data_IF_584700135929
#
_entry.id   IF_584700135929
#
_cell.length_a   1.000
_cell.length_b   1.000
_cell.length_c   1.000
_cell.angle_alpha   90.00
_cell.angle_beta   90.00
_cell.angle_gamma   90.00
#
_symmetry.space_group_name_H-M   'P 1'
#
loop_
_entity.id
_entity.type
_entity.pdbx_description
1 polymer ?
#
# COMPACT_ATOMS: atom_id res chain seq x y z
N UNK A 1 -4.57 -64.12 73.41
CA UNK A 1 -4.99 -65.41 72.15
C UNK A 1 -5.00 -64.43 70.64
N UNK A 2 -3.55 -64.47 70.13
CA UNK A 2 -3.91 -64.40 68.87
C UNK A 2 -3.95 -63.11 67.90
N UNK A 3 -2.90 -62.73 66.78
CA UNK A 3 -2.11 -63.12 65.94
C UNK A 3 -1.65 -61.21 65.89
N UNK A 4 -0.27 -61.09 65.74
CA UNK A 4 0.81 -60.80 64.62
C UNK A 4 0.11 -60.50 62.76
N UNK A 5 0.93 -59.29 63.21
CA UNK A 5 2.06 -58.97 61.64
C UNK A 5 2.13 -57.85 61.39
N UNK A 6 3.28 -56.88 61.51
CA UNK A 6 4.19 -56.36 60.60
C UNK A 6 3.58 -56.22 59.57
N UNK A 7 3.85 -54.81 59.12
CA UNK A 7 5.75 -54.66 58.66
C UNK A 7 5.90 -53.46 58.12
N UNK A 8 6.97 -52.45 58.23
CA UNK A 8 8.31 -51.87 58.10
C UNK A 8 8.06 -51.02 56.73
N UNK A 9 8.28 -49.92 56.16
CA UNK A 9 9.82 -49.45 56.40
C UNK A 9 9.43 -47.74 55.79
N UNK A 10 10.74 -47.31 55.97
CA UNK A 10 11.30 -46.07 55.29
C UNK A 10 10.29 -44.72 54.68
N UNK A 11 10.69 -43.22 55.08
CA UNK A 11 11.89 -42.93 55.01
C UNK A 11 11.65 -42.28 53.67
N UNK A 12 11.60 -41.15 53.12
CA UNK A 12 11.77 -39.85 52.37
C UNK A 12 12.38 -38.95 52.94
N UNK A 13 13.83 -38.74 53.10
CA UNK A 13 14.19 -37.33 52.97
C UNK A 13 14.48 -37.41 51.49
N UNK A 14 14.53 -35.42 51.45
CA UNK A 14 15.21 -34.26 49.99
C UNK A 14 14.29 -33.91 49.33
N UNK A 15 13.61 -32.69 49.02
CA UNK A 15 14.67 -31.90 48.78
C UNK A 15 14.29 -30.18 49.00
N UNK A 16 15.61 -29.47 49.31
CA UNK A 16 15.78 -28.61 49.34
C UNK A 16 15.82 -27.95 48.15
N UNK A 17 14.75 -26.52 47.84
CA UNK A 17 15.21 -26.03 46.20
C UNK A 17 14.03 -25.68 45.43
N UNK A 18 13.83 -24.21 45.67
CA UNK A 18 12.97 -23.81 44.37
C UNK A 18 13.42 -22.32 45.13
N UNK A 19 14.96 -21.64 44.70
CA UNK A 19 15.16 -21.38 43.58
C UNK A 19 14.59 -19.60 43.33
N UNK A 20 14.81 -18.81 43.64
CA UNK A 20 14.77 -17.40 43.39
C UNK A 20 14.92 -17.41 41.97
N UNK A 21 13.91 -16.23 41.21
CA UNK A 21 13.57 -15.87 39.98
C UNK A 21 12.23 -15.46 39.64
N UNK A 22 12.00 -14.06 40.43
CA UNK A 22 10.68 -13.22 40.01
C UNK A 22 11.04 -11.64 40.17
N UNK A 23 12.17 -11.52 39.76
CA UNK A 23 12.87 -10.20 40.21
C UNK A 23 13.23 -9.15 38.77
N UNK A 24 13.21 -9.48 37.48
CA UNK A 24 13.94 -8.64 36.59
C UNK A 24 13.50 -9.05 35.28
N UNK A 25 11.76 -8.79 35.25
CA UNK A 25 11.10 -8.40 34.24
C UNK A 25 10.83 -7.29 33.72
N UNK A 26 10.42 -5.73 34.72
CA UNK A 26 9.68 -4.81 34.44
C UNK A 26 10.15 -3.75 34.28
N UNK A 27 11.58 -3.62 33.36
CA UNK A 27 11.98 -2.52 33.10
C UNK A 27 12.19 -2.07 31.49
N UNK A 28 11.83 -3.13 30.65
CA UNK A 28 12.20 -2.63 29.51
C UNK A 28 11.21 -2.25 28.53
N UNK A 29 10.37 -2.03 29.39
CA UNK A 29 8.72 -1.12 28.32
C UNK A 29 9.22 0.03 27.41
N UNK A 30 10.18 0.79 28.19
CA UNK A 30 9.96 1.92 27.93
C UNK A 30 10.62 2.62 26.61
N UNK A 31 11.19 1.98 25.68
CA UNK A 31 11.92 2.49 24.25
C UNK A 31 11.29 2.51 23.39
N UNK A 32 10.50 1.94 22.96
CA UNK A 32 9.77 1.99 21.60
C UNK A 32 8.13 2.95 21.32
N UNK A 33 8.91 4.52 21.41
CA UNK A 33 8.12 5.64 21.23
C UNK A 33 8.43 6.61 20.51
N UNK A 34 9.50 6.38 19.60
CA UNK A 34 10.13 7.98 19.07
C UNK A 34 10.72 7.50 17.22
N UNK A 35 10.21 6.50 16.41
CA UNK A 35 10.76 5.99 15.66
C UNK A 35 10.25 7.16 14.76
N UNK A 36 10.85 8.04 14.22
CA UNK A 36 9.96 8.75 12.82
C UNK A 36 9.47 7.85 12.14
N UNK A 37 7.88 8.43 11.97
CA UNK A 37 6.96 7.90 10.87
C UNK A 37 8.13 7.31 9.48
N UNK A 38 8.38 6.20 8.86
CA UNK A 38 8.13 6.26 7.96
C UNK A 38 7.71 6.15 6.83
N UNK A 39 8.04 7.24 6.36
CA UNK A 39 6.57 8.19 5.22
C UNK A 39 7.08 7.37 3.99
N UNK A 40 5.91 6.36 3.60
CA UNK A 40 6.05 5.31 2.41
C UNK A 40 5.76 5.64 1.42
N UNK A 41 5.32 6.99 1.72
CA UNK A 41 5.27 8.33 0.19
C UNK A 41 6.67 8.73 0.02
N UNK A 42 6.73 8.68 -1.74
CA UNK A 42 7.67 9.19 -2.32
C UNK A 42 7.62 10.68 -2.72
N UNK A 43 8.54 11.63 -2.65
CA UNK A 43 8.72 13.18 -2.91
C UNK A 43 9.57 13.44 -3.66
N UNK A 44 9.37 14.42 -4.37
CA UNK A 44 10.75 15.00 -5.23
C UNK A 44 11.69 15.49 -3.99
N UNK A 45 13.23 14.43 -4.48
CA UNK A 45 14.13 15.09 -3.98
C UNK A 45 15.35 15.96 -5.17
N UNK A 46 15.35 15.48 -6.18
CA UNK A 46 15.83 15.92 -7.09
C UNK A 46 15.17 16.00 -8.55
N UNK A 47 15.67 17.16 -9.45
CA UNK A 47 15.35 17.03 -10.72
C UNK A 47 16.49 17.82 -11.18
N UNK A 48 16.77 16.61 -13.03
CA UNK A 48 17.32 17.73 -14.33
C UNK A 48 16.30 17.87 -15.18
N UNK A 49 15.96 19.51 -15.63
CA UNK A 49 16.63 20.21 -14.82
C UNK A 49 15.89 20.56 -13.66
N UNK A 50 16.61 21.61 -12.66
CA UNK A 50 16.65 21.68 -11.90
C UNK A 50 15.22 22.83 -11.61
N UNK A 51 14.47 22.45 -10.59
CA UNK A 51 13.33 23.31 -10.88
C UNK A 51 13.67 25.06 -10.36
N UNK A 52 13.00 25.79 -11.20
CA UNK A 52 13.35 27.05 -11.85
C UNK A 52 14.73 27.46 -11.88
N UNK A 53 15.51 26.43 -12.66
CA UNK A 53 16.76 26.55 -13.32
C UNK A 53 16.55 26.98 -14.74
N UNK A 54 17.76 27.68 -14.83
CA UNK A 54 18.13 28.36 -16.40
C UNK A 54 18.92 27.62 -16.94
N UNK A 55 18.43 26.45 -18.46
CA UNK A 55 19.56 25.90 -18.89
C UNK A 55 19.97 26.75 -20.34
N UNK A 56 21.32 26.40 -20.65
CA UNK A 56 21.45 26.73 -21.86
C UNK A 56 22.20 25.48 -22.60
N UNK A 57 22.11 24.28 -22.36
CA UNK A 57 22.54 23.27 -22.91
C UNK A 57 21.74 22.01 -22.64
N UNK A 58 21.23 21.48 -23.93
CA UNK A 58 20.57 20.28 -23.53
C UNK A 58 21.11 19.12 -22.55
N UNK A 59 20.46 18.30 -21.90
CA UNK A 59 21.08 17.01 -21.10
C UNK A 59 20.86 16.38 -22.07
N UNK A 60 21.26 14.89 -22.29
CA UNK A 60 21.03 13.61 -22.80
C UNK A 60 19.17 13.22 -22.44
N UNK A 61 19.20 13.82 -21.01
CA UNK A 61 17.48 12.78 -20.63
C UNK A 61 17.18 14.03 -19.30
N UNK A 62 15.97 13.91 -19.32
CA UNK A 62 15.16 14.39 -18.04
C UNK A 62 15.41 13.68 -16.98
N UNK A 63 15.75 13.54 -15.63
CA UNK A 63 15.28 12.77 -14.63
C UNK A 63 14.74 13.72 -13.35
N UNK A 64 13.90 12.73 -13.20
CA UNK A 64 13.04 12.76 -11.68
C UNK A 64 13.60 12.00 -10.57
N UNK A 65 14.33 12.25 -9.58
CA UNK A 65 14.76 11.37 -8.28
C UNK A 65 13.70 12.01 -7.01
N UNK A 66 13.20 10.65 -6.70
CA UNK A 66 12.58 10.67 -5.52
C UNK A 66 13.16 10.21 -4.10
N UNK A 67 12.43 10.00 -3.10
CA UNK A 67 13.73 9.84 -1.86
C UNK A 67 13.31 8.52 -1.40
N UNK A 68 13.28 7.68 -2.13
CA UNK A 68 12.74 5.60 -2.25
C UNK A 68 12.59 5.34 -3.54
N UNK A 69 12.56 4.30 -3.74
CA UNK A 69 12.14 3.12 -4.81
C UNK A 69 10.99 3.73 -5.56
N UNK A 70 10.79 3.28 -6.50
CA UNK A 70 9.69 3.47 -7.36
C UNK A 70 9.20 2.44 -7.53
N UNK A 71 7.81 2.04 -7.81
CA UNK A 71 7.17 0.68 -8.52
C UNK A 71 7.41 0.92 -10.18
N UNK A 72 8.24 -0.46 -10.00
CA UNK A 72 8.22 -0.66 -11.54
C UNK A 72 7.81 -2.10 -12.25
N UNK A 73 6.95 -1.85 -12.92
CA UNK A 73 6.03 -3.35 -13.38
C UNK A 73 6.88 -4.05 -14.84
N UNK A 74 8.27 -3.48 -14.93
CA UNK A 74 8.70 -4.35 -16.19
C UNK A 74 7.80 -3.88 -17.50
N UNK A 75 8.33 -3.65 -18.70
CA UNK A 75 8.13 -3.70 -20.09
C UNK A 75 8.81 -2.37 -20.55
N UNK A 76 9.35 -2.41 -21.46
CA UNK A 76 10.16 -1.19 -22.90
C UNK A 76 8.08 -0.80 -22.89
N UNK A 77 8.00 0.67 -22.79
CA UNK A 77 6.99 1.37 -23.46
C UNK A 77 5.75 1.46 -22.89
N UNK A 78 5.18 0.41 -22.59
CA UNK A 78 3.47 0.52 -22.25
C UNK A 78 3.18 0.19 -20.95
N UNK A 79 3.99 0.18 -19.79
CA UNK A 79 3.18 -0.07 -18.37
C UNK A 79 4.32 0.73 -16.88
N UNK A 80 5.27 1.58 -17.85
CA UNK A 80 5.81 1.83 -16.51
C UNK A 80 5.06 2.91 -15.30
N UNK A 81 5.63 2.57 -14.51
CA UNK A 81 4.63 3.29 -12.74
C UNK A 81 5.10 4.76 -12.78
N UNK A 82 5.14 5.34 -13.90
CA UNK A 82 5.59 6.49 -14.35
C UNK A 82 5.34 7.44 -15.46
N UNK A 83 5.25 8.99 -15.57
CA UNK A 83 4.92 9.33 -16.81
C UNK A 83 5.49 10.92 -16.54
N UNK A 84 6.01 11.69 -17.74
CA UNK A 84 7.03 12.77 -17.60
C UNK A 84 6.98 13.64 -18.97
N UNK A 85 5.76 14.79 -18.85
CA UNK A 85 5.77 15.74 -19.87
C UNK A 85 6.44 16.78 -19.74
N UNK A 86 6.60 17.52 -20.67
CA UNK A 86 7.36 18.48 -21.01
C UNK A 86 6.83 19.22 -21.95
N UNK A 87 6.24 20.64 -21.23
CA UNK A 87 5.21 21.75 -22.27
C UNK A 87 6.29 23.27 -22.43
N UNK A 88 6.35 23.13 -23.88
CA UNK A 88 6.69 24.38 -23.72
C UNK A 88 6.15 25.81 -24.31
N UNK A 89 6.74 27.19 -23.95
CA UNK A 89 6.43 28.54 -24.12
C UNK A 89 5.15 28.67 -24.91
N UNK A 90 5.48 27.91 -26.24
CA UNK A 90 3.98 27.52 -27.34
C UNK A 90 3.03 26.99 -27.05
N UNK A 91 2.94 26.07 -25.95
CA UNK A 91 1.76 25.09 -25.59
C UNK A 91 1.92 23.90 -26.04
N UNK A 92 2.73 23.43 -26.81
CA UNK A 92 3.41 22.20 -27.34
C UNK A 92 3.71 21.49 -26.56
N UNK A 93 3.90 19.94 -26.80
CA UNK A 93 4.83 19.45 -26.07
C UNK A 93 5.63 18.64 -26.49
N UNK A 94 6.89 18.05 -25.60
CA UNK A 94 7.93 17.92 -26.37
C UNK A 94 8.26 16.51 -25.29
N UNK A 95 9.18 15.64 -26.69
CA UNK A 95 9.33 14.44 -25.87
C UNK A 95 8.17 13.42 -26.79
N UNK A 96 8.89 11.85 -26.49
CA UNK A 96 8.01 10.68 -27.19
C UNK A 96 7.10 10.32 -26.13
N UNK A 97 7.15 10.72 -24.90
CA UNK A 97 5.73 10.59 -23.79
C UNK A 97 6.54 8.68 -22.97
N UNK A 98 7.54 8.26 -23.62
CA UNK A 98 8.51 7.75 -23.33
C UNK A 98 8.76 7.58 -21.61
N UNK A 99 8.98 6.76 -20.66
CA UNK A 99 9.83 7.27 -19.54
C UNK A 99 10.27 5.75 -19.19
N UNK A 100 11.68 5.77 -18.61
CA UNK A 100 12.78 4.46 -17.91
C UNK A 100 12.36 4.95 -16.37
N UNK A 101 11.95 3.86 -15.48
CA UNK A 101 11.89 3.49 -14.58
C UNK A 101 13.48 3.24 -13.97
N UNK A 102 13.83 3.43 -12.62
CA UNK A 102 14.92 2.91 -12.54
C UNK A 102 15.59 3.51 -10.92
N UNK A 103 15.45 1.93 -9.91
CA UNK A 103 15.09 2.71 -8.68
C UNK A 103 14.54 3.81 -8.03
N UNK A 104 15.16 4.88 -7.59
CA UNK A 104 14.06 6.42 -7.16
C UNK A 104 13.65 7.07 -8.25
N UNK A 105 14.15 6.96 -9.74
CA UNK A 105 13.93 7.61 -10.31
C UNK A 105 12.97 7.24 -11.66
N UNK A 106 12.86 8.24 -12.37
CA UNK A 106 12.10 8.17 -13.85
C UNK A 106 13.33 8.94 -14.68
N UNK A 107 13.44 8.64 -15.87
CA UNK A 107 13.81 9.59 -16.79
C UNK A 107 13.39 9.33 -18.30
N UNK A 108 13.30 10.65 -19.31
CA UNK A 108 12.81 10.52 -20.47
C UNK A 108 14.21 11.03 -21.48
N UNK A 109 14.11 10.95 -22.41
CA UNK A 109 15.14 11.67 -23.52
C UNK A 109 14.81 13.22 -23.96
N UNK A 110 15.83 14.07 -23.15
CA UNK A 110 15.64 15.23 -23.43
C UNK A 110 14.83 15.95 -24.88
N UNK A 111 13.97 16.45 -24.78
CA UNK A 111 13.80 17.59 -26.38
C UNK A 111 13.19 18.84 -25.87
N UNK A 112 13.51 19.96 -26.35
CA UNK A 112 13.03 21.27 -26.35
C UNK A 112 13.13 21.56 -27.74
N UNK A 113 12.18 22.98 -28.12
CA UNK A 113 11.90 23.76 -28.99
C UNK A 113 12.53 25.08 -28.60
N UNK A 114 11.54 26.34 -29.21
CA UNK A 114 11.74 27.58 -28.82
C UNK A 114 12.37 27.65 -27.44
N UNK A 115 13.44 29.03 -27.25
CA UNK A 115 13.76 29.77 -25.71
C UNK A 115 12.29 29.95 -25.17
N UNK A 116 12.49 29.92 -23.77
CA UNK A 116 11.62 30.46 -22.79
C UNK A 116 11.09 29.81 -22.02
N UNK A 117 10.30 29.64 -21.36
CA UNK A 117 9.85 29.03 -20.16
C UNK A 117 9.27 27.78 -20.34
N UNK A 118 9.46 26.52 -19.55
CA UNK A 118 8.84 25.41 -19.77
C UNK A 118 8.11 24.76 -18.49
N UNK A 119 7.49 24.01 -18.94
CA UNK A 119 6.79 23.72 -17.33
C UNK A 119 7.07 21.80 -17.62
N UNK A 120 7.51 21.05 -16.70
CA UNK A 120 7.59 19.69 -16.11
C UNK A 120 6.05 19.12 -15.56
N UNK A 121 5.59 18.34 -16.00
CA UNK A 121 4.53 17.60 -15.11
C UNK A 121 5.11 15.93 -15.09
N UNK A 122 4.97 15.41 -13.50
CA UNK A 122 5.19 13.90 -13.74
C UNK A 122 4.56 13.52 -12.70
N UNK A 123 4.84 12.27 -12.63
CA UNK A 123 3.89 11.51 -12.12
C UNK A 123 4.89 9.70 -12.02
N UNK A 124 4.66 9.49 -10.70
CA UNK A 124 5.41 8.04 -9.98
C UNK A 124 4.27 7.14 -9.39
N UNK A 125 4.60 6.45 -9.57
CA UNK A 125 3.76 5.09 -8.15
C UNK A 125 5.14 4.77 -7.25
N UNK A 126 4.93 4.83 -6.01
CA UNK A 126 5.56 4.43 -4.82
C UNK A 126 5.57 2.66 -4.52
N UNK A 127 6.28 2.58 -4.14
CA UNK A 127 6.29 0.82 -3.78
C UNK A 127 5.36 0.60 -3.02
N UNK A 128 4.64 1.63 -2.07
CA UNK A 128 3.59 1.15 -1.50
C UNK A 128 2.17 1.41 -2.11
N UNK A 129 2.28 1.47 -3.31
CA UNK A 129 0.91 1.67 -4.10
C UNK A 129 0.41 2.96 -5.04
N UNK A 130 0.85 3.73 -3.92
CA UNK A 130 0.18 5.51 -3.95
C UNK A 130 1.06 6.25 -5.05
N UNK A 131 0.20 6.93 -5.59
CA UNK A 131 0.57 7.65 -6.80
C UNK A 131 0.44 9.12 -6.57
N UNK A 132 2.04 9.29 -6.93
CA UNK A 132 2.69 10.96 -6.58
C UNK A 132 2.84 11.64 -7.75
N UNK A 133 2.60 12.71 -7.89
CA UNK A 133 2.56 13.55 -8.82
C UNK A 133 2.76 15.02 -8.27
N UNK A 134 3.74 15.79 -9.03
CA UNK A 134 3.72 17.01 -8.92
C UNK A 134 4.25 17.86 -10.24
N UNK A 135 4.46 19.08 -10.24
CA UNK A 135 4.45 19.87 -11.60
C UNK A 135 6.14 20.82 -11.21
N UNK A 136 7.08 21.63 -12.30
CA UNK A 136 7.61 22.80 -12.10
C UNK A 136 8.00 22.87 -13.17
N UNK A 137 8.99 24.33 -13.14
CA UNK A 137 9.25 24.75 -14.85
C UNK A 137 10.98 25.31 -14.10
N UNK A 138 11.38 25.38 -15.78
CA UNK A 138 12.60 26.10 -15.89
C UNK A 138 12.62 26.88 -16.97
N UNK A 139 13.34 27.65 -17.52
CA UNK A 139 14.12 28.24 -18.21
C UNK A 139 15.23 27.69 -19.16
N UNK A 140 14.71 27.20 -20.68
CA UNK A 140 16.08 27.36 -21.78
C UNK A 140 16.19 28.69 -22.62
N UNK A 141 17.61 29.01 -22.37
CA UNK A 141 17.96 29.73 -23.21
C UNK A 141 19.04 29.13 -23.89
N UNK A 142 18.92 28.71 -24.61
CA UNK A 142 19.81 27.66 -25.60
C UNK A 142 21.00 28.91 -26.09
N UNK A 143 22.14 27.78 -25.75
CA UNK A 143 23.31 28.24 -26.72
C UNK A 143 22.83 28.06 -28.32
N UNK A 144 24.20 28.82 -28.73
CA UNK A 144 24.04 28.69 -30.34
C UNK A 144 24.36 26.99 -30.63
N UNK A 145 23.45 26.21 -31.60
CA UNK A 145 23.68 25.26 -32.01
C UNK A 145 22.93 23.78 -31.31
N UNK A 146 22.18 24.38 -30.42
CA UNK A 146 21.48 23.26 -29.74
C UNK A 146 20.98 22.70 -30.65
N UNK A 147 20.62 21.27 -30.48
CA UNK A 147 19.84 21.20 -31.03
C UNK A 147 17.94 21.43 -30.95
N UNK A 148 17.25 21.52 -32.51
CA UNK A 148 15.47 21.71 -31.94
C UNK A 148 14.58 20.74 -31.74
N UNK A 149 13.78 20.22 -31.19
CA UNK A 149 12.61 19.88 -32.01
C UNK A 149 11.14 20.49 -31.95
N UNK A 150 10.68 20.17 -33.21
CA UNK A 150 9.56 20.41 -33.67
C UNK A 150 8.00 20.74 -32.30
N UNK A 151 8.01 19.38 -31.15
CA UNK A 151 7.13 19.56 -30.66
C UNK A 151 5.70 19.13 -31.46
N UNK A 152 4.79 18.62 -30.43
CA UNK A 152 3.51 18.38 -30.57
C UNK A 152 2.45 19.20 -30.10
N UNK A 153 1.36 19.21 -31.08
CA UNK A 153 -0.13 19.99 -30.66
C UNK A 153 -0.56 19.06 -29.33
N UNK A 154 -0.62 17.59 -29.18
CA UNK A 154 -0.91 16.78 -28.29
C UNK A 154 0.11 16.12 -27.15
N UNK A 155 -0.56 15.97 -26.22
CA UNK A 155 0.52 15.00 -25.09
C UNK A 155 0.66 13.66 -25.47
N UNK A 156 2.46 13.40 -25.59
CA UNK A 156 2.75 11.94 -26.40
C UNK A 156 2.23 10.91 -25.56
N UNK A 157 1.94 9.95 -26.07
CA UNK A 157 1.98 8.44 -25.64
C UNK A 157 2.86 7.76 -26.06
N UNK A 158 4.11 7.12 -25.14
CA UNK A 158 4.93 6.43 -25.47
C UNK A 158 4.45 5.37 -27.01
N UNK A 159 4.77 5.33 -27.87
CA UNK A 159 4.13 4.51 -28.79
C UNK A 159 4.91 2.38 -28.23
N UNK A 160 3.30 2.20 -28.73
CA UNK A 160 3.39 0.76 -28.54
C UNK A 160 3.92 -0.13 -29.61
N UNK A 161 4.64 -1.45 -29.56
CA UNK A 161 4.58 -1.80 -30.60
C UNK A 161 3.07 -2.51 -31.48
N UNK A 162 2.57 -1.96 -31.16
CA UNK A 162 0.84 -1.92 -32.22
C UNK A 162 0.95 -0.38 -33.42
N UNK A 163 1.86 0.40 -32.90
CA UNK A 163 1.69 2.03 -32.94
C UNK A 163 2.23 2.03 -34.34
N UNK A 164 3.01 1.08 -34.39
CA UNK A 164 3.92 1.49 -35.67
C UNK A 164 3.57 0.52 -36.70
N UNK A 165 2.42 0.20 -36.97
CA UNK A 165 1.67 -0.18 -37.90
C UNK A 165 0.56 0.74 -38.68
N UNK A 166 1.27 1.55 -39.27
CA UNK A 166 0.48 3.24 -39.99
C UNK A 166 -1.13 3.19 -40.36
N UNK A 167 -0.96 4.00 -40.23
CA UNK A 167 -2.63 4.70 -40.60
C UNK A 167 -2.95 3.83 -42.27
N UNK A 168 -4.05 2.85 -42.05
CA UNK A 168 -4.97 2.48 -42.74
C UNK A 168 -6.14 2.41 -42.40
N UNK A 169 -6.76 3.17 -42.44
CA UNK A 169 -8.46 3.69 -42.74
C UNK A 169 -9.51 2.10 -42.88
N UNK A 170 -9.79 1.54 -42.26
CA UNK A 170 -10.59 0.43 -43.01
C UNK A 170 -12.19 0.92 -41.62
N UNK A 171 -12.92 1.56 -42.20
CA UNK A 171 -14.38 1.46 -41.96
C UNK A 171 -15.06 -0.30 -41.91
N UNK A 172 -14.75 -0.35 -40.84
CA UNK A 172 -15.21 -1.95 -40.32
C UNK A 172 -16.44 -2.15 -39.20
N UNK A 173 -18.18 -1.78 -40.37
CA UNK A 173 -18.97 -1.74 -39.63
C UNK A 173 -19.13 -3.53 -39.21
N UNK A 174 -19.23 -3.96 -38.40
CA UNK A 174 -20.13 -4.93 -37.65
C UNK A 174 -20.18 -5.49 -35.94
N UNK A 175 -21.36 -5.26 -35.75
CA UNK A 175 -22.32 -5.83 -34.79
C UNK A 175 -21.44 -7.21 -33.83
N UNK A 176 -21.53 -6.63 -32.30
CA UNK A 176 -21.61 -8.55 -31.82
C UNK A 176 -22.56 -7.56 -30.56
N UNK A 177 -23.49 -7.90 -30.81
CA UNK A 177 -25.16 -8.10 -29.77
C UNK A 177 -24.04 -8.74 -28.11
N UNK A 178 -24.01 -8.06 -27.17
CA UNK A 178 -24.19 -8.61 -25.55
C UNK A 178 -25.28 -9.27 -25.83
N UNK A 179 -25.38 -10.74 -25.83
CA UNK A 179 -26.67 -11.46 -24.96
C UNK A 179 -25.96 -11.62 -23.44
N UNK A 180 -27.10 -10.57 -23.02
CA UNK A 180 -27.33 -10.55 -21.49
C UNK A 180 -27.31 -12.01 -20.69
N UNK A 181 -26.00 -12.37 -20.58
CA UNK A 181 -25.74 -13.79 -19.77
C UNK A 181 -26.80 -13.55 -18.42
N UNK A 182 -27.48 -14.66 -18.16
CA UNK A 182 -29.05 -14.81 -17.45
C UNK A 182 -28.25 -14.74 -15.60
N UNK A 183 -29.35 -14.25 -15.25
CA UNK A 183 -29.87 -13.84 -14.15
C UNK A 183 -29.58 -15.43 -12.94
N UNK A 184 -28.42 -15.79 -13.22
CA UNK A 184 -28.58 -17.55 -12.28
C UNK A 184 -26.91 -17.47 -12.11
N UNK A 185 -25.85 -16.53 -11.95
CA UNK A 185 -24.97 -16.28 -11.54
C UNK A 185 -25.01 -15.27 -10.00
N UNK A 186 -25.68 -14.84 -9.93
CA UNK A 186 -26.27 -13.79 -8.81
C UNK A 186 -26.53 -14.52 -7.67
N UNK A 187 -27.81 -15.46 -7.98
CA UNK A 187 -27.87 -16.27 -6.77
C UNK A 187 -27.00 -17.40 -5.99
N UNK A 188 -26.31 -17.57 -6.39
CA UNK A 188 -25.06 -18.64 -6.64
C UNK A 188 -23.49 -18.38 -5.14
N UNK A 189 -23.31 -16.86 -5.36
CA UNK A 189 -22.67 -16.08 -4.53
C UNK A 189 -23.36 -16.30 -3.46
N UNK A 190 -24.57 -15.53 -3.10
CA UNK A 190 -25.44 -15.25 -1.96
C UNK A 190 -25.54 -16.44 -1.50
N UNK A 191 -25.87 -17.62 -1.90
CA UNK A 191 -25.84 -18.41 -0.75
C UNK A 191 -24.97 -19.32 -0.09
N UNK A 192 -23.45 -19.06 -0.75
CA UNK A 192 -22.26 -19.42 0.17
C UNK A 192 -22.22 -18.50 1.50
N UNK A 193 -22.51 -17.03 0.91
CA UNK A 193 -22.16 -15.99 2.19
C UNK A 193 -22.68 -15.72 3.03
N UNK A 194 -24.50 -16.10 2.74
CA UNK A 194 -25.21 -16.30 3.83
C UNK A 194 -25.01 -17.58 4.96
N UNK A 195 -24.36 -18.52 4.53
CA UNK A 195 -24.05 -19.53 5.68
C UNK A 195 -22.91 -19.15 6.45
N UNK A 196 -21.62 -18.42 6.09
CA UNK A 196 -20.92 -17.89 7.54
C UNK A 196 -21.17 -17.13 8.15
N UNK A 197 -21.98 -16.21 7.71
CA UNK A 197 -22.21 -15.32 8.25
C UNK A 197 -23.29 -15.70 9.72
N UNK A 198 -24.64 -16.73 9.48
CA UNK A 198 -25.41 -17.37 10.01
C UNK A 198 -24.59 -18.07 10.95
N UNK A 199 -23.51 -18.83 11.05
CA UNK A 199 -22.68 -19.94 12.19
C UNK A 199 -21.86 -18.53 12.74
N UNK A 200 -21.30 -17.61 12.44
CA UNK A 200 -20.72 -16.25 13.44
C UNK A 200 -21.29 -15.88 14.78
N UNK A 201 -23.15 -15.70 14.05
CA UNK A 201 -24.44 -15.31 14.62
C UNK A 201 -24.71 -16.12 15.73
N UNK A 202 -24.56 -17.19 15.19
CA UNK A 202 -24.98 -19.00 15.95
C UNK A 202 -23.38 -18.57 17.46
N UNK A 203 -22.52 -18.68 17.04
CA UNK A 203 -21.47 -19.25 17.51
C UNK A 203 -21.24 -17.78 18.97
N UNK A 204 -21.85 -16.59 18.29
CA UNK A 204 -21.92 -15.67 19.39
C UNK A 204 -23.01 -15.61 20.30
N UNK A 205 -23.94 -15.76 19.77
CA UNK A 205 -25.36 -16.78 20.62
C UNK A 205 -25.09 -17.05 21.37
N UNK A 206 -24.41 -18.81 21.56
CA UNK A 206 -24.08 -19.33 22.37
C UNK A 206 -22.95 -19.28 23.29
N UNK A 207 -21.76 -18.34 22.83
CA UNK A 207 -20.92 -17.75 23.81
C UNK A 207 -21.59 -17.14 24.95
N UNK A 208 -22.83 -15.72 24.22
CA UNK A 208 -22.95 -14.58 25.30
C UNK A 208 -23.84 -15.75 26.33
N UNK A 209 -24.44 -16.51 25.71
CA UNK A 209 -25.59 -17.53 26.60
C UNK A 209 -24.97 -18.30 27.50
N UNK A 210 -23.54 -18.90 27.12
CA UNK A 210 -22.89 -19.77 28.08
C UNK A 210 -22.24 -18.56 29.29
N UNK A 211 -22.01 -17.68 28.99
CA UNK A 211 -21.46 -16.27 29.81
C UNK A 211 -22.44 -15.94 30.67
N UNK A 212 -23.95 -15.67 30.08
CA UNK A 212 -25.00 -14.83 30.83
C UNK A 212 -25.94 -16.10 31.71
N UNK A 213 -24.72 -17.34 32.44
CA UNK A 213 -25.74 -18.19 33.23
C UNK A 213 -25.54 -17.61 34.78
N UNK A 214 -27.08 -17.08 35.07
CA UNK A 214 -27.08 -16.82 36.69
C UNK A 214 -26.48 -17.66 37.43
N UNK A 215 -25.33 -17.41 38.64
CA UNK A 215 -25.07 -17.80 39.50
C UNK A 215 -26.34 -18.28 40.46
N UNK A 216 -27.04 -19.07 39.97
CA UNK A 216 -27.67 -20.12 41.48
C UNK A 216 -26.92 -20.54 42.43
N UNK A 217 -26.93 -19.26 43.50
CA UNK A 217 -25.80 -19.57 44.43
C UNK A 217 -26.61 -19.08 45.53
N UNK A 218 -27.17 -19.90 46.48
CA UNK A 218 -27.73 -20.62 47.32
C UNK A 218 -26.63 -19.86 48.64
N UNK A 219 -27.21 -19.09 50.11
CA UNK A 219 -26.15 -18.58 50.87
C UNK A 219 -27.83 -18.46 52.19
N UNK A 220 -27.46 -19.32 52.82
CA UNK A 220 -28.03 -19.51 54.20
C UNK A 220 -27.95 -18.18 55.11
N UNK A 221 -28.32 -17.94 55.76
CA UNK A 221 -27.80 -16.86 57.30
C UNK A 221 -29.00 -16.05 58.08
N UNK A 222 -29.21 -16.91 58.92
CA UNK A 222 -30.32 -16.62 60.12
C UNK A 222 -29.73 -15.12 60.85
N UNK A 223 -30.06 -14.33 61.83
CA UNK A 223 -31.08 -14.44 62.76
C UNK A 223 -31.48 -12.60 62.74
N UNK A 224 -32.85 -12.51 63.56
CA UNK A 224 -33.43 -12.54 64.59
C UNK A 224 -34.61 -11.85 65.14
N UNK A 225 -35.12 -12.15 65.87
CA UNK A 225 -36.33 -11.73 66.86
C UNK A 225 -37.15 -9.73 66.81
N UNK A 226 -38.27 -10.25 67.21
CA UNK A 226 -39.48 -9.64 68.42
C UNK A 226 -40.84 -10.51 68.15
N UNK A 227 -41.36 -10.90 68.71
CA UNK A 227 -42.20 -10.96 69.55
C UNK A 227 -43.59 -10.58 69.72
N UNK A 228 -44.43 -10.86 70.07
CA UNK A 228 -45.90 -10.71 70.22
C UNK A 228 -46.79 -10.71 69.03
N UNK A 229 -47.74 -11.43 69.24
CA UNK A 229 -49.15 -11.43 70.13
C UNK A 229 -50.26 -12.70 69.48
N UNK A 230 -50.94 -13.23 70.54
CA UNK A 230 -52.30 -14.34 70.61
C UNK A 230 -52.43 -14.94 69.59
#
# INVERSE_FOLDING_TARGET
MRIVSSRLSRGVTVAIGALALLGTGALTVGAIGQLPAASAHNYLVSSTPEAGSVLTVLPSDFVITTNDVLLDFGGENTGSAGALEVQGPDGLFYGDGCVTVAGPSISTAAALGPAGDYTVLWRVVSTDGHPVSNKFSFTWQPDAGQPASTGSATAPVCPTAADSAGDSASAGSDSSSVAATSDDEFVSVLTWSGGALAAVAVAVGVTLFILRRPKLGAGSGSDSRSSGDI
#
